data_IF_018484772343
#
_entry.id   IF_018484772343
#
_cell.length_a   1.000
_cell.length_b   1.000
_cell.length_c   1.000
_cell.angle_alpha   90.00
_cell.angle_beta   90.00
_cell.angle_gamma   90.00
#
_symmetry.space_group_name_H-M   'P 1'
#
loop_
_entity.id
_entity.type
_entity.pdbx_description
1 polymer ?
#
# COMPACT_ATOMS: atom_id res chain seq x y z
N UNK A 1 5.37 20.88 -24.36
CA UNK A 1 5.85 20.63 -22.99
C UNK A 1 6.66 19.71 -23.89
N UNK A 2 7.93 19.38 -23.50
CA UNK A 2 8.76 18.33 -24.40
C UNK A 2 7.72 16.93 -23.38
N UNK A 3 7.10 16.18 -23.58
CA UNK A 3 7.11 14.96 -23.12
C UNK A 3 7.80 13.81 -22.90
N UNK A 4 8.62 13.95 -24.37
CA UNK A 4 9.82 13.39 -24.38
C UNK A 4 11.06 12.52 -23.78
N UNK A 5 11.14 13.60 -22.61
CA UNK A 5 12.58 13.16 -21.67
C UNK A 5 11.82 12.74 -20.49
N UNK A 6 12.57 11.85 -19.60
CA UNK A 6 12.27 11.15 -17.87
C UNK A 6 10.90 11.60 -17.49
N UNK A 7 9.95 11.86 -17.91
CA UNK A 7 8.55 11.86 -17.34
C UNK A 7 8.10 10.88 -16.58
N UNK A 8 7.57 11.30 -15.39
CA UNK A 8 7.48 10.56 -14.35
C UNK A 8 8.61 10.18 -13.46
N UNK A 9 9.06 11.52 -13.16
CA UNK A 9 10.02 11.56 -11.95
C UNK A 9 9.81 11.50 -10.79
N UNK A 10 8.66 12.41 -10.31
CA UNK A 10 8.62 12.46 -9.08
C UNK A 10 6.82 11.94 -8.72
N UNK A 11 6.94 11.98 -7.20
CA UNK A 11 5.09 11.75 -6.72
C UNK A 11 4.90 10.37 -7.65
N UNK A 12 5.30 9.29 -7.56
CA UNK A 12 4.80 7.38 -7.21
C UNK A 12 4.80 6.74 -6.54
N UNK A 13 3.65 7.52 -5.94
CA UNK A 13 3.41 7.15 -4.20
C UNK A 13 1.78 7.04 -4.82
N UNK A 14 1.22 5.94 -4.49
CA UNK A 14 -0.20 6.00 -4.36
C UNK A 14 -0.34 5.47 -2.56
N UNK A 15 -1.39 6.31 -2.15
CA UNK A 15 -1.86 6.18 -0.77
C UNK A 15 -3.60 5.63 -1.04
N UNK A 16 -3.46 4.91 0.11
CA UNK A 16 -5.06 4.54 0.22
C UNK A 16 -5.32 4.32 1.34
N UNK A 17 -6.59 4.90 2.03
CA UNK A 17 -7.35 4.99 3.23
C UNK A 17 -9.06 3.82 3.01
N UNK A 18 -8.30 3.29 4.26
CA UNK A 18 -10.17 2.42 4.29
C UNK A 18 -10.07 3.18 5.91
N UNK A 19 -11.56 3.41 5.65
CA UNK A 19 -12.66 4.02 6.67
C UNK A 19 -13.68 2.72 7.14
N UNK A 20 -13.72 2.78 8.57
CA UNK A 20 -15.25 1.64 9.03
C UNK A 20 -14.75 0.52 8.77
N UNK A 21 -13.46 0.33 8.97
CA UNK A 21 -12.52 -1.33 9.32
C UNK A 21 -12.43 -1.70 11.08
N UNK A 22 -13.18 -2.44 11.20
CA UNK A 22 -13.39 -3.02 12.74
C UNK A 22 -12.22 -3.37 13.22
N UNK A 23 -12.24 -3.41 14.42
CA UNK A 23 -11.18 -3.46 15.48
C UNK A 23 -11.28 -5.14 15.52
N UNK A 24 -9.72 -6.30 15.64
CA UNK A 24 -9.74 -7.07 15.36
C UNK A 24 -9.41 -8.10 14.65
N UNK A 25 -9.17 -7.29 13.26
CA UNK A 25 -8.65 -8.35 12.25
C UNK A 25 -7.43 -8.65 12.06
N UNK A 26 -6.76 -9.78 11.49
CA UNK A 26 -5.68 -10.05 11.55
C UNK A 26 -4.96 -11.16 11.97
N UNK A 27 -4.12 -11.83 12.32
CA UNK A 27 -3.73 -13.16 13.63
C UNK A 27 -2.39 -12.68 13.07
N UNK A 28 -1.07 -11.86 14.33
CA UNK A 28 0.21 -12.01 13.97
C UNK A 28 0.50 -13.77 14.42
N UNK A 29 1.39 -13.98 13.62
CA UNK A 29 2.54 -13.38 13.19
C UNK A 29 2.72 -13.25 11.22
N UNK A 30 1.79 -14.14 10.74
CA UNK A 30 2.27 -13.96 9.50
C UNK A 30 0.74 -13.85 9.04
N UNK A 31 -0.22 -13.82 9.56
CA UNK A 31 -1.85 -13.41 8.86
C UNK A 31 -1.46 -12.02 9.56
N UNK A 32 -1.02 -11.20 9.57
CA UNK A 32 -1.08 -9.98 10.22
C UNK A 32 -2.26 -8.93 8.91
N UNK A 33 -2.63 -8.02 9.01
CA UNK A 33 -3.20 -6.97 8.37
C UNK A 33 -2.35 -6.53 6.98
N UNK A 34 -1.12 -6.32 7.97
CA UNK A 34 0.07 -5.80 7.07
C UNK A 34 0.93 -6.29 6.41
N UNK A 35 0.88 -7.41 6.61
CA UNK A 35 1.36 -8.95 5.79
C UNK A 35 0.62 -9.62 5.17
N UNK A 36 -0.73 -9.42 5.44
CA UNK A 36 -1.64 -10.04 3.89
C UNK A 36 -1.61 -9.13 2.90
N UNK A 37 -1.42 -7.47 3.41
CA UNK A 37 -1.87 -6.58 2.60
C UNK A 37 -0.66 -6.37 1.33
N UNK A 38 0.56 -6.23 2.34
CA UNK A 38 1.69 -6.17 1.78
C UNK A 38 1.88 -7.19 0.54
N UNK A 39 1.42 -8.51 1.02
CA UNK A 39 2.10 -9.25 0.21
C UNK A 39 0.74 -9.22 -1.61
N UNK A 40 0.01 -8.95 -1.41
CA UNK A 40 -1.12 -8.35 -2.45
C UNK A 40 -0.80 -7.33 -3.07
N UNK A 41 -0.11 -6.11 -2.46
CA UNK A 41 0.40 -5.26 -3.06
C UNK A 41 1.92 -5.65 -4.08
N UNK A 42 2.64 -6.30 -3.19
CA UNK A 42 3.83 -6.10 -3.83
C UNK A 42 3.85 -7.59 -5.60
N UNK A 43 2.44 -8.00 -5.35
CA UNK A 43 1.62 -8.44 -6.38
C UNK A 43 1.46 -8.02 -7.82
N UNK A 44 1.40 -6.55 -7.79
CA UNK A 44 0.96 -5.36 -8.28
C UNK A 44 2.50 -5.29 -9.16
N UNK A 45 2.59 -5.22 -10.54
CA UNK A 45 3.74 -5.16 -11.30
C UNK A 45 4.51 -3.98 -11.11
N UNK A 46 5.91 -3.29 -10.78
CA UNK A 46 6.43 -1.88 -10.55
C UNK A 46 6.32 -1.81 -9.05
N UNK A 47 5.78 -2.21 -8.43
CA UNK A 47 5.48 -1.77 -6.83
C UNK A 47 6.86 -2.39 -6.33
N UNK A 48 7.16 -1.04 -5.24
CA UNK A 48 8.75 -1.52 -4.82
C UNK A 48 8.85 -1.13 -3.18
N UNK A 49 7.92 -0.66 -3.11
CA UNK A 49 7.39 -0.03 -1.52
C UNK A 49 6.71 -0.30 -0.95
N UNK A 50 6.33 -0.78 0.27
CA UNK A 50 4.82 -0.84 0.81
C UNK A 50 5.01 -0.10 2.17
N UNK A 51 4.51 0.52 2.75
CA UNK A 51 4.36 1.30 4.34
C UNK A 51 2.93 1.61 4.49
N UNK A 52 2.92 1.21 6.10
CA UNK A 52 1.61 1.49 6.74
C UNK A 52 1.53 2.88 7.72
N UNK A 53 0.68 3.43 8.00
CA UNK A 53 0.64 5.04 9.08
C UNK A 53 1.91 6.03 8.26
N UNK A 54 2.85 6.18 9.13
CA UNK A 54 3.79 6.56 9.21
C UNK A 54 5.25 5.74 8.25
N UNK A 55 5.40 4.43 8.28
CA UNK A 55 6.16 4.05 7.37
C UNK A 55 7.92 4.52 7.76
N UNK A 56 8.49 4.48 6.83
CA UNK A 56 9.47 4.82 7.05
C UNK A 56 9.56 6.27 8.71
N UNK A 57 8.84 7.19 8.11
CA UNK A 57 9.36 8.02 9.12
C UNK A 57 9.11 8.38 10.67
N UNK A 58 8.37 6.48 10.83
CA UNK A 58 8.79 6.25 12.42
C UNK A 58 10.57 6.42 12.90
N UNK A 59 11.35 6.52 11.64
CA UNK A 59 13.14 6.34 12.14
C UNK A 59 13.43 7.64 12.37
N UNK A 60 12.55 8.29 12.61
CA UNK A 60 13.25 10.05 12.99
C UNK A 60 12.41 10.06 14.61
N UNK A 61 11.65 9.37 14.90
CA UNK A 61 10.58 9.35 15.89
C UNK A 61 10.87 9.03 17.23
N UNK A 62 11.31 9.06 18.63
CA UNK A 62 11.66 8.45 19.86
C UNK A 62 10.18 8.08 20.11
N UNK A 63 10.38 7.24 20.78
CA UNK A 63 9.34 5.90 21.33
C UNK A 63 7.95 6.65 21.95
N UNK A 64 8.09 7.54 22.56
CA UNK A 64 6.77 8.61 23.41
C UNK A 64 6.21 9.17 22.13
N UNK A 65 6.19 9.60 20.86
CA UNK A 65 6.22 10.63 20.06
C UNK A 65 5.83 9.51 19.29
N UNK A 66 6.05 8.23 19.08
CA UNK A 66 5.63 7.35 17.92
C UNK A 66 4.39 6.65 18.22
N UNK A 67 3.84 6.48 19.69
CA UNK A 67 2.97 5.95 20.49
C UNK A 67 1.53 6.56 19.74
N UNK A 68 0.75 5.64 19.44
CA UNK A 68 -0.54 6.34 19.08
C UNK A 68 -1.38 5.94 20.84
N UNK A 69 -1.68 6.77 21.32
CA UNK A 69 -2.36 6.85 22.78
C UNK A 69 -4.09 6.45 22.71
N UNK A 70 -4.18 5.33 22.89
CA UNK A 70 -6.02 5.12 23.51
C UNK A 70 -6.71 6.50 24.05
N UNK A 71 -7.80 6.78 23.70
CA UNK A 71 -8.25 7.23 24.19
C UNK A 71 -9.70 7.08 24.07
N UNK A 72 -11.07 7.69 24.95
CA UNK A 72 -12.53 7.43 24.71
C UNK A 72 -12.94 9.02 23.95
N UNK A 73 -13.99 8.76 23.01
CA UNK A 73 -14.84 9.33 22.22
C UNK A 73 -16.05 9.03 22.41
N UNK A 74 -16.68 9.70 23.53
CA UNK A 74 -18.08 9.05 23.83
C UNK A 74 -18.07 8.06 24.27
N UNK A 75 -18.43 6.95 24.05
CA UNK A 75 -18.49 5.26 24.11
C UNK A 75 -17.64 4.44 23.37
N UNK A 76 -16.49 4.97 22.24
CA UNK A 76 -16.12 4.45 21.31
C UNK A 76 -14.55 4.97 21.83
N UNK A 77 -13.19 3.61 21.49
CA UNK A 77 -12.15 3.82 21.94
C UNK A 77 -11.19 4.09 20.30
N UNK A 78 -10.70 4.91 20.68
CA UNK A 78 -9.84 5.69 19.69
C UNK A 78 -8.90 5.73 20.26
N UNK A 79 -7.75 6.17 18.87
CA UNK A 79 -6.33 6.37 19.23
C UNK A 79 -6.23 8.26 18.99
N UNK A 80 -5.26 9.07 19.79
CA UNK A 80 -5.04 10.21 19.99
C UNK A 80 -4.55 10.72 18.24
N UNK A 81 -3.78 9.70 17.74
CA UNK A 81 -2.79 9.91 16.64
C UNK A 81 -3.25 9.00 15.67
N UNK A 82 -2.87 8.23 14.67
CA UNK A 82 -2.86 7.47 13.61
C UNK A 82 -1.58 7.16 13.02
N UNK A 83 -0.17 7.30 13.61
CA UNK A 83 0.60 7.01 13.54
C UNK A 83 0.96 5.31 12.39
N UNK A 84 0.95 4.43 13.41
CA UNK A 84 0.80 3.20 12.87
C UNK A 84 -0.08 2.84 11.78
N UNK A 85 -1.11 3.71 11.21
CA UNK A 85 -2.25 3.69 10.27
C UNK A 85 -3.05 2.45 10.76
N UNK A 86 -4.02 2.29 11.19
CA UNK A 86 -4.64 1.94 11.78
C UNK A 86 -4.70 0.44 12.48
N UNK A 87 -3.34 -0.38 12.75
CA UNK A 87 -3.09 -1.69 13.26
C UNK A 87 -1.73 -1.17 14.29
N UNK A 88 -1.98 -2.04 14.70
CA UNK A 88 -0.99 -2.37 15.99
C UNK A 88 -0.92 -3.61 16.54
N UNK A 89 0.39 -4.11 16.68
CA UNK A 89 0.85 -5.54 16.52
C UNK A 89 0.38 -6.38 15.28
N UNK A 90 0.23 -6.02 14.16
CA UNK A 90 -0.80 -7.01 13.04
C UNK A 90 -2.08 -6.75 13.20
N UNK A 91 -2.71 -6.32 14.14
CA UNK A 91 -4.77 -6.47 14.24
C UNK A 91 -4.48 -4.93 14.07
N UNK A 92 -5.98 -4.45 13.32
CA UNK A 92 -6.72 -3.58 13.20
C UNK A 92 -7.49 -3.39 14.21
N UNK A 93 -7.28 -1.44 14.84
CA UNK A 93 -7.45 -1.10 15.72
C UNK A 93 -8.80 -0.41 15.58
N UNK A 94 -9.33 -0.52 14.42
CA UNK A 94 -10.82 0.76 14.49
C UNK A 94 -10.68 2.20 13.56
N UNK A 95 -9.35 2.52 14.25
CA UNK A 95 -9.24 3.80 12.76
C UNK A 95 -8.92 3.12 11.60
N UNK A 96 -8.67 4.82 10.86
CA UNK A 96 -8.71 4.67 9.24
C UNK A 96 -7.56 3.59 8.99
N UNK A 97 -7.34 2.71 8.24
CA UNK A 97 -6.41 2.20 8.16
C UNK A 97 -5.95 2.79 6.96
N UNK A 98 -4.55 3.10 6.74
CA UNK A 98 -3.78 3.98 5.91
C UNK A 98 -2.87 3.60 5.54
N UNK A 99 -2.18 3.25 3.40
CA UNK A 99 -1.13 2.27 3.26
C UNK A 99 -0.50 3.40 2.18
N UNK A 100 0.56 3.37 2.05
CA UNK A 100 0.84 3.74 0.79
C UNK A 100 1.89 2.72 -0.06
N UNK A 101 2.06 2.74 -1.00
CA UNK A 101 3.14 2.18 -1.91
C UNK A 101 4.02 3.38 -3.04
N UNK A 102 5.03 2.54 -3.11
CA UNK A 102 5.85 3.49 -4.26
C UNK A 102 6.20 2.05 -5.97
N UNK A 103 5.66 3.02 -6.92
CA UNK A 103 5.47 2.75 -8.26
C UNK A 103 7.24 2.44 -8.89
N UNK A 104 7.58 1.53 -9.10
CA UNK A 104 8.98 2.09 -9.98
C UNK A 104 8.48 3.10 -11.39
N UNK A 105 9.06 3.88 -11.54
CA UNK A 105 9.01 4.61 -12.94
C UNK A 105 9.26 3.50 -14.08
N UNK A 106 8.16 4.10 -15.25
CA UNK A 106 8.70 3.44 -16.38
C UNK A 106 9.98 3.22 -16.99
N UNK A 107 10.67 2.50 -17.23
CA UNK A 107 12.29 2.14 -17.97
C UNK A 107 12.46 2.50 -19.46
N UNK A 108 10.83 2.35 -19.99
CA UNK A 108 10.90 2.81 -21.38
C UNK A 108 10.62 4.04 -22.14
N UNK A 109 11.73 4.52 -21.82
CA UNK A 109 11.58 6.19 -22.08
C UNK A 109 12.56 6.66 -23.38
N UNK A 110 12.05 7.15 -24.21
CA UNK A 110 13.28 7.97 -25.78
C UNK A 110 14.58 8.06 -25.43
N UNK A 111 14.94 8.02 -24.49
CA UNK A 111 16.32 8.08 -24.22
C UNK A 111 17.44 7.05 -24.61
N UNK A 112 18.55 7.09 -25.34
CA UNK A 112 19.86 6.17 -25.62
C UNK A 112 19.93 5.39 -23.85
N UNK A 113 19.85 4.58 -24.32
CA UNK A 113 20.47 3.63 -22.91
C UNK A 113 21.14 2.04 -23.24
N UNK A 114 22.03 2.27 -22.29
CA UNK A 114 22.85 1.13 -22.02
C UNK A 114 22.73 -0.26 -21.88
N UNK A 115 22.55 -1.33 -22.29
CA UNK A 115 22.64 -2.47 -22.41
C UNK A 115 23.20 -3.62 -22.86
N UNK A 116 22.57 -4.83 -23.16
CA UNK A 116 23.82 -5.53 -23.55
C UNK A 116 22.67 -6.71 -24.43
N UNK A 117 23.49 -6.99 -25.37
CA UNK A 117 23.25 -7.84 -26.67
C UNK A 117 23.24 -9.36 -25.96
N UNK A 118 22.40 -10.06 -25.35
CA UNK A 118 22.54 -11.37 -24.87
C UNK A 118 22.79 -12.71 -25.62
N UNK A 119 22.93 -12.68 -27.03
CA UNK A 119 23.42 -13.27 -27.89
C UNK A 119 24.49 -12.98 -28.40
N UNK A 120 25.33 -12.01 -28.82
CA UNK A 120 26.37 -11.96 -29.00
C UNK A 120 27.32 -11.01 -27.73
N UNK A 121 26.81 -11.66 -26.18
CA UNK A 121 27.01 -11.44 -24.96
C UNK A 121 28.48 -10.34 -24.93
N UNK A 122 27.86 -9.07 -25.35
CA UNK A 122 28.74 -7.33 -25.20
C UNK A 122 27.73 -6.59 -24.83
N UNK A 123 28.14 -5.84 -24.68
CA UNK A 123 27.62 -4.23 -24.36
C UNK A 123 27.06 -3.70 -25.42
N UNK A 124 25.86 -2.92 -25.44
CA UNK A 124 25.20 -2.64 -26.48
C UNK A 124 24.45 -1.31 -25.98
N UNK A 125 23.89 -0.31 -27.24
CA UNK A 125 22.92 1.00 -26.46
C UNK A 125 21.70 0.42 -27.11
N UNK A 126 20.34 1.06 -26.52
CA UNK A 126 19.04 0.75 -27.11
C UNK A 126 18.59 2.32 -26.65
N UNK A 127 18.00 2.23 -28.16
CA UNK A 127 16.94 3.69 -28.00
C UNK A 127 15.57 3.04 -28.06
N UNK A 128 14.67 2.58 -27.33
CA UNK A 128 13.01 2.64 -27.43
C UNK A 128 12.39 3.59 -28.59
N UNK A 129 11.71 3.13 -29.37
CA UNK A 129 10.87 4.12 -30.52
C UNK A 129 9.61 3.29 -29.84
N UNK A 130 8.60 4.34 -30.12
CA UNK A 130 7.19 3.55 -29.78
C UNK A 130 6.29 4.34 -28.69
N UNK A 131 5.32 4.23 -28.76
CA UNK A 131 4.29 4.86 -28.06
C UNK A 131 4.37 4.31 -26.64
N UNK A 132 4.35 4.74 -25.53
CA UNK A 132 4.71 4.30 -23.82
C UNK A 132 3.92 4.73 -23.43
N UNK A 133 2.98 4.31 -22.20
CA UNK A 133 2.46 4.89 -21.13
C UNK A 133 3.51 5.28 -20.34
N UNK A 134 3.36 7.30 -20.11
CA UNK A 134 4.17 8.48 -19.34
C UNK A 134 4.22 8.12 -17.84
N UNK A 135 2.95 7.58 -17.46
CA UNK A 135 2.68 7.36 -15.88
C UNK A 135 1.35 5.89 -16.12
N UNK A 136 1.71 4.90 -15.27
CA UNK A 136 0.96 4.05 -15.31
C UNK A 136 0.18 4.21 -13.59
N UNK A 137 0.28 5.21 -13.04
CA UNK A 137 -0.11 5.53 -11.76
C UNK A 137 -1.83 5.34 -11.57
N UNK A 138 -2.48 5.83 -12.92
CA UNK A 138 -4.01 6.27 -13.09
C UNK A 138 -4.75 4.49 -13.13
N UNK A 139 -3.49 3.45 -13.65
CA UNK A 139 -4.03 2.30 -13.56
C UNK A 139 -4.26 1.44 -12.27
N UNK A 140 -2.62 1.65 -12.00
CA UNK A 140 -1.80 1.08 -10.98
C UNK A 140 -3.33 1.56 -9.71
N UNK A 141 -3.89 2.26 -9.35
CA UNK A 141 -4.48 3.51 -8.37
C UNK A 141 -5.81 1.93 -8.00
N UNK A 142 -6.45 2.00 -9.33
CA UNK A 142 -7.99 0.79 -9.12
C UNK A 142 -7.29 -0.74 -9.36
N UNK A 143 -6.22 -1.14 -9.59
CA UNK A 143 -5.60 -1.98 -8.89
C UNK A 143 -5.51 -2.27 -7.37
N UNK A 144 -4.80 -1.61 -7.23
CA UNK A 144 -4.45 -1.19 -5.22
C UNK A 144 -5.89 -0.98 -4.66
N UNK A 145 -6.77 -0.58 -4.86
CA UNK A 145 -7.74 -0.87 -4.17
C UNK A 145 -8.71 -1.66 -4.46
N UNK A 146 -8.66 -2.89 -5.65
CA UNK A 146 -9.34 -3.69 -5.55
C UNK A 146 -8.25 -4.76 -4.57
N UNK A 147 -7.39 -4.59 -4.81
CA UNK A 147 -6.35 -5.58 -4.23
C UNK A 147 -7.11 -5.56 -2.42
N UNK A 148 -6.85 -4.38 -1.71
CA UNK A 148 -6.75 -4.67 -0.76
C UNK A 148 -7.96 -4.17 -0.52
N UNK A 149 -9.12 -3.99 -1.20
CA UNK A 149 -10.57 -4.25 -0.92
C UNK A 149 -10.53 -6.15 -0.82
N UNK A 150 -10.31 -6.55 -1.81
CA UNK A 150 -10.02 -8.14 -1.97
C UNK A 150 -9.67 -8.72 -0.49
N UNK A 151 -8.19 -8.46 -0.04
CA UNK A 151 -7.47 -8.70 1.17
C UNK A 151 -8.21 -8.38 2.34
N UNK A 152 -9.20 -7.16 2.80
CA UNK A 152 -9.39 -7.12 3.97
C UNK A 152 -10.93 -7.80 3.93
N UNK A 153 -11.40 -8.03 2.61
CA UNK A 153 -12.58 -8.93 2.27
C UNK A 153 -12.13 -10.77 2.82
N UNK A 154 -11.12 -11.00 2.50
CA UNK A 154 -10.59 -12.49 2.55
C UNK A 154 -9.94 -12.19 4.51
N UNK A 155 -9.83 -11.48 5.40
CA UNK A 155 -9.61 -10.98 6.39
C UNK A 155 -10.62 -11.08 7.24
N UNK A 156 -11.84 -10.28 6.91
CA UNK A 156 -13.00 -10.16 7.51
C UNK A 156 -14.14 -11.53 7.51
N UNK A 157 -13.76 -12.48 6.46
CA UNK A 157 -14.07 -13.76 5.91
C UNK A 157 -13.72 -14.79 6.80
N UNK A 158 -12.51 -14.54 7.62
CA UNK A 158 -11.68 -15.41 8.28
C UNK A 158 -11.91 -15.34 9.93
N UNK A 159 -12.33 -13.93 10.12
CA UNK A 159 -12.40 -13.89 10.98
C UNK A 159 -14.02 -13.98 12.03
N UNK A 160 -14.90 -13.22 11.32
CA UNK A 160 -16.32 -13.29 11.19
C UNK A 160 -16.92 -14.51 10.80
N UNK A 161 -16.65 -15.32 9.67
CA UNK A 161 -16.84 -16.43 9.03
C UNK A 161 -18.17 -15.42 7.66
N UNK A 162 -19.38 -15.96 7.62
CA UNK A 162 -20.71 -15.17 6.59
C UNK A 162 -20.74 -13.97 7.31
N UNK A 163 -21.17 -14.03 8.57
CA UNK A 163 -21.68 -12.84 9.61
C UNK A 163 -21.35 -11.24 8.84
N UNK A 164 -20.42 -11.09 8.60
CA UNK A 164 -19.77 -9.63 8.23
C UNK A 164 -20.88 -9.35 6.87
N UNK A 165 -20.86 -10.48 6.16
CA UNK A 165 -21.97 -9.98 4.85
C UNK A 165 -23.47 -9.96 5.10
N UNK A 166 -23.72 -10.15 5.79
CA UNK A 166 -24.82 -9.75 6.98
C UNK A 166 -25.23 -8.57 7.65
N UNK A 167 -24.05 -7.88 7.63
CA UNK A 167 -23.52 -6.09 8.30
C UNK A 167 -23.23 -6.41 9.86
N UNK A 168 -23.75 -7.96 10.59
CA UNK A 168 -23.88 -8.16 12.24
C UNK A 168 -22.01 -7.86 12.69
N UNK A 169 -21.08 -8.23 11.92
CA UNK A 169 -19.87 -7.55 12.31
C UNK A 169 -19.92 -5.98 12.56
N UNK A 170 -20.53 -5.45 12.22
CA UNK A 170 -20.38 -3.90 12.16
C UNK A 170 -21.02 -3.12 13.15
N UNK A 171 -21.79 -3.86 13.70
CA UNK A 171 -22.88 -3.35 15.25
C UNK A 171 -21.94 -4.02 16.32
N UNK A 172 -20.92 -4.40 16.19
CA UNK A 172 -20.18 -4.45 17.70
C UNK A 172 -19.52 -3.45 18.59
N UNK A 173 -20.70 -2.80 19.13
CA UNK A 173 -20.34 -1.57 19.75
C UNK A 173 -19.70 -2.38 21.21
#
# INVERSE_FOLDING_TARGET
>A
GDWSSDVCSSDLILETVVLGLPAGLGEPFFGSVESTLAALLFSIPAVKGVEFGLGFGFAGLTGSRANDAFRMQGTRVVTATNHNGGVNGGISNGMPLVLRTVVKPTPSIYKVQQTVDFAAKRNATLQISGRHDPCILHRARVVQDSLVAFGLADLCGQHFGTAWQEGAAWNMD
#
